data_IF_380606269777
#
_entry.id   IF_380606269777
#
_cell.length_a   1.000
_cell.length_b   1.000
_cell.length_c   1.000
_cell.angle_alpha   90.00
_cell.angle_beta   90.00
_cell.angle_gamma   90.00
#
_symmetry.space_group_name_H-M   'P 1'
#
loop_
_entity.id
_entity.type
_entity.pdbx_description
1 polymer ?
#
# COMPACT_ATOMS: atom_id res chain seq x y z
N UNK A 1 7.26 -42.42 5.68
CA UNK A 1 6.69 -41.55 6.21
C UNK A 1 7.97 -40.15 6.21
N UNK A 2 7.51 -38.88 5.52
CA UNK A 2 8.58 -38.05 5.54
C UNK A 2 7.54 -36.90 5.01
N UNK A 3 7.36 -35.99 6.87
CA UNK A 3 6.18 -35.05 6.37
C UNK A 3 7.38 -33.88 6.35
N UNK A 4 7.13 -32.94 5.19
CA UNK A 4 8.07 -31.46 5.49
C UNK A 4 7.03 -30.57 4.48
N UNK A 5 6.46 -30.01 5.31
CA UNK A 5 5.97 -28.54 4.82
C UNK A 5 5.30 -28.06 3.03
N UNK A 6 4.27 -28.18 3.65
CA UNK A 6 3.31 -27.40 2.88
C UNK A 6 3.64 -25.87 2.68
N UNK A 7 4.42 -25.71 1.99
CA UNK A 7 4.59 -23.93 1.21
C UNK A 7 3.50 -23.58 1.60
N UNK A 8 2.80 -23.03 3.21
CA UNK A 8 2.05 -21.87 3.15
C UNK A 8 2.29 -20.61 2.40
N UNK A 9 1.52 -20.84 1.11
CA UNK A 9 1.41 -19.28 0.27
C UNK A 9 0.43 -18.89 1.30
N UNK A 10 0.93 -18.35 2.55
CA UNK A 10 -0.10 -17.32 3.12
C UNK A 10 0.45 -15.40 2.47
N UNK A 11 -0.53 -15.73 1.63
CA UNK A 11 -1.08 -14.53 0.60
C UNK A 11 -1.66 -13.84 1.81
N UNK A 12 -0.92 -13.03 2.05
CA UNK A 12 -0.94 -11.87 3.10
C UNK A 12 -2.36 -11.15 3.02
N UNK A 13 -3.28 -11.46 4.32
CA UNK A 13 -4.57 -10.45 4.20
C UNK A 13 -4.15 -9.17 4.49
N UNK A 14 -3.74 -8.68 3.34
CA UNK A 14 -3.26 -7.22 3.02
C UNK A 14 -5.12 -6.71 2.19
N UNK A 15 -5.26 -5.12 2.37
CA UNK A 15 -6.04 -4.84 1.93
C UNK A 15 -5.67 -4.59 -0.16
N UNK A 16 -6.98 -4.87 -1.22
CA UNK A 16 -6.49 -4.66 -2.41
C UNK A 16 -6.22 -3.01 -3.04
N UNK A 17 -6.07 -3.62 -4.32
CA UNK A 17 -5.72 -2.10 -4.57
C UNK A 17 -6.84 -1.29 -4.71
N UNK A 18 -7.89 -1.97 -5.47
CA UNK A 18 -9.37 -1.79 -5.39
C UNK A 18 -10.13 -0.76 -4.11
N UNK A 19 -9.34 -2.00 -2.66
CA UNK A 19 -9.99 -1.54 -1.49
C UNK A 19 -9.33 -0.16 -0.47
N UNK A 20 -7.90 -0.04 -1.18
CA UNK A 20 -7.60 0.92 -1.18
C UNK A 20 -7.84 2.34 -2.49
N UNK A 21 -8.03 2.04 -3.05
CA UNK A 21 -8.55 3.08 -4.29
C UNK A 21 -9.70 3.72 -3.72
N UNK A 22 -10.70 3.05 -3.68
CA UNK A 22 -11.79 3.23 -2.69
C UNK A 22 -11.97 3.86 -1.57
N UNK A 23 -11.13 3.39 -0.17
CA UNK A 23 -10.94 3.78 1.00
C UNK A 23 -10.61 5.54 0.81
N UNK A 24 -9.80 5.68 -0.11
CA UNK A 24 -8.41 6.31 0.19
C UNK A 24 -9.19 7.74 -0.89
N UNK A 25 -9.77 7.52 -1.48
CA UNK A 25 -10.85 8.22 -2.41
C UNK A 25 -9.75 8.52 -3.52
N UNK A 26 -8.75 7.25 -4.38
CA UNK A 26 -7.60 7.32 -5.08
C UNK A 26 -8.17 6.98 -6.87
N UNK A 27 -8.74 8.27 -7.74
CA UNK A 27 -9.42 7.75 -8.76
C UNK A 27 -8.71 7.00 -9.96
N UNK A 28 -7.11 7.28 -9.47
CA UNK A 28 -5.94 6.37 -10.29
C UNK A 28 -5.62 5.31 -9.78
N UNK A 29 -5.37 3.70 -10.80
CA UNK A 29 -4.65 3.27 -9.50
C UNK A 29 -3.17 3.28 -9.62
N UNK A 30 -2.94 3.89 -9.78
CA UNK A 30 -1.39 4.46 -9.96
C UNK A 30 -1.00 4.61 -8.04
N UNK A 31 -1.56 5.94 -7.76
CA UNK A 31 -1.52 5.93 -5.86
C UNK A 31 -1.69 4.63 -5.16
N UNK A 32 -2.73 4.06 -5.26
CA UNK A 32 -3.20 3.24 -4.99
C UNK A 32 -2.34 1.92 -4.56
N UNK A 33 -1.72 1.57 -6.56
CA UNK A 33 -0.81 0.05 -6.31
C UNK A 33 0.37 1.07 -5.39
N UNK A 34 1.03 2.10 -5.26
CA UNK A 34 1.71 2.33 -4.26
C UNK A 34 1.58 2.30 -2.85
N UNK A 35 0.82 2.37 -2.76
CA UNK A 35 0.40 2.02 -1.15
C UNK A 35 0.56 0.34 -0.81
N UNK A 36 -0.42 0.30 -1.76
CA UNK A 36 0.01 -1.25 -1.67
C UNK A 36 0.92 -2.43 -2.10
N UNK A 37 1.91 -1.96 -3.01
CA UNK A 37 3.50 -2.00 -3.19
C UNK A 37 4.11 -1.52 -1.73
N UNK A 38 4.13 -0.60 -1.38
CA UNK A 38 4.85 -0.16 -0.11
C UNK A 38 4.32 -0.75 1.02
N UNK A 39 2.84 -1.18 1.32
CA UNK A 39 2.92 -2.09 2.87
C UNK A 39 2.91 -3.34 2.54
N UNK A 40 3.14 -3.82 1.34
CA UNK A 40 3.73 -5.96 1.15
C UNK A 40 5.23 -6.01 1.60
N UNK A 41 5.96 -4.71 1.54
CA UNK A 41 7.21 -4.81 2.18
C UNK A 41 7.36 -4.84 3.38
N UNK A 42 6.30 -4.61 4.45
CA UNK A 42 6.54 -4.67 5.84
C UNK A 42 7.55 -3.38 6.40
N UNK A 43 7.97 -2.31 5.36
CA UNK A 43 8.38 -1.27 5.84
C UNK A 43 9.74 -1.25 5.16
N UNK A 44 10.38 -2.75 4.66
CA UNK A 44 11.47 -2.00 4.13
C UNK A 44 11.40 -1.48 2.79
N UNK A 45 12.36 -0.31 1.68
CA UNK A 45 12.65 0.33 1.19
C UNK A 45 12.80 -0.34 -0.09
N UNK A 46 12.24 0.28 -0.90
CA UNK A 46 11.85 0.28 -2.70
C UNK A 46 12.83 0.73 -3.49
N UNK A 47 14.01 0.76 -4.10
CA UNK A 47 14.55 1.25 -4.93
C UNK A 47 13.58 2.20 -6.01
N UNK A 48 13.37 3.50 -6.25
CA UNK A 48 12.66 4.20 -7.06
C UNK A 48 12.68 3.78 -8.36
N UNK A 49 13.85 3.23 -8.81
CA UNK A 49 13.37 2.17 -10.84
C UNK A 49 12.68 1.18 -10.56
N UNK A 50 12.64 -0.10 -9.03
CA UNK A 50 12.24 -1.41 -9.07
C UNK A 50 10.67 -0.84 -8.53
N UNK A 51 10.13 0.42 -7.79
CA UNK A 51 8.49 0.67 -7.80
C UNK A 51 8.46 1.89 -9.24
N UNK A 52 9.16 2.18 -9.81
CA UNK A 52 8.56 2.08 -11.07
C UNK A 52 7.44 1.37 -11.69
N UNK A 53 8.92 -0.29 -11.93
CA UNK A 53 8.75 -1.41 -12.40
C UNK A 53 7.24 -1.98 -12.23
N UNK A 54 7.27 -1.65 -10.85
CA UNK A 54 6.12 -2.88 -10.31
C UNK A 54 4.41 -1.59 -10.52
N UNK A 55 4.94 -0.69 -11.12
CA UNK A 55 3.72 0.52 -11.10
C UNK A 55 3.20 0.63 -12.54
N UNK A 56 4.49 0.02 -13.18
CA UNK A 56 4.36 0.56 -14.25
C UNK A 56 4.03 2.27 -14.92
N UNK A 57 4.92 2.91 -14.39
CA UNK A 57 4.97 4.60 -14.57
C UNK A 57 6.48 4.84 -14.59
N UNK A 58 6.93 6.16 -15.42
CA UNK A 58 8.06 7.32 -15.19
C UNK A 58 8.28 7.82 -13.82
N UNK A 59 9.22 8.30 -13.79
CA UNK A 59 10.21 8.40 -12.59
C UNK A 59 9.60 9.59 -12.33
N UNK A 60 9.10 10.51 -12.99
CA UNK A 60 8.00 11.86 -12.98
C UNK A 60 6.93 11.58 -12.41
N UNK A 61 6.04 10.43 -13.25
CA UNK A 61 5.04 10.00 -12.50
C UNK A 61 5.25 9.02 -10.92
N UNK A 62 6.21 8.67 -10.76
CA UNK A 62 6.36 7.79 -9.49
C UNK A 62 6.73 9.11 -8.35
N UNK A 63 6.82 10.12 -8.45
CA UNK A 63 7.27 11.78 -7.44
C UNK A 63 5.24 12.01 -7.77
N UNK A 64 4.06 12.10 -8.66
CA UNK A 64 3.46 12.51 -8.40
C UNK A 64 2.42 11.14 -8.27
N UNK A 65 2.62 10.17 -8.20
CA UNK A 65 1.34 9.02 -7.93
C UNK A 65 1.94 9.03 -6.36
N UNK A 66 2.66 9.01 -5.53
CA UNK A 66 3.35 9.13 -4.33
C UNK A 66 3.18 9.92 -3.54
N UNK A 67 3.54 11.45 -4.17
CA UNK A 67 2.64 12.18 -3.24
C UNK A 67 0.88 12.30 -3.47
N UNK A 68 0.67 11.97 -4.36
CA UNK A 68 -1.31 11.71 -4.29
C UNK A 68 -1.56 10.63 -3.11
N UNK A 69 -0.93 9.96 -2.79
CA UNK A 69 -0.71 8.80 -2.11
C UNK A 69 -0.06 8.89 -0.56
N UNK A 70 0.90 9.88 -0.73
CA UNK A 70 0.67 10.47 0.66
C UNK A 70 -0.15 11.71 1.31
N UNK A 71 -1.06 11.99 0.41
CA UNK A 71 -1.96 13.23 0.86
C UNK A 71 -3.23 12.49 1.40
N UNK A 72 -3.65 11.18 0.67
CA UNK A 72 -5.01 10.70 0.54
C UNK A 72 -4.76 9.94 2.31
N UNK A 73 -3.29 9.35 2.22
CA UNK A 73 -2.97 8.74 4.00
C UNK A 73 -3.23 9.95 4.90
N UNK A 74 -2.33 10.65 4.77
CA UNK A 74 -2.26 12.11 5.92
C UNK A 74 -3.95 12.25 5.88
N UNK A 75 -4.77 12.76 4.68
CA UNK A 75 -6.13 13.01 4.84
C UNK A 75 -7.14 11.97 5.75
N UNK A 76 -6.56 10.86 6.08
CA UNK A 76 -7.60 9.61 6.64
C UNK A 76 -6.35 9.23 7.90
N UNK A 77 -5.61 10.36 8.48
CA UNK A 77 -5.07 10.17 10.01
C UNK A 77 -3.82 9.27 9.92
N UNK A 78 -3.19 8.53 8.81
CA UNK A 78 -2.20 7.99 8.66
C UNK A 78 -1.08 9.15 7.95
N UNK A 79 -0.34 9.76 9.69
CA UNK A 79 0.23 11.11 9.34
C UNK A 79 1.95 10.77 8.99
N UNK A 80 2.37 10.51 7.86
CA UNK A 80 3.62 10.20 7.34
C UNK A 80 3.46 9.05 6.90
N UNK A 81 3.12 8.45 6.41
CA UNK A 81 2.82 6.58 6.03
C UNK A 81 3.69 6.56 5.33
N UNK A 82 4.02 6.87 4.17
CA UNK A 82 4.96 6.91 2.80
C UNK A 82 5.69 7.82 3.25
N UNK A 83 7.49 7.07 3.21
CA UNK A 83 8.45 8.02 3.12
C UNK A 83 9.34 7.71 2.23
N UNK A 84 10.37 8.99 2.17
CA UNK A 84 11.50 8.54 1.10
C UNK A 84 12.65 8.20 1.57
N UNK A 85 13.94 7.59 1.60
CA UNK A 85 15.06 7.50 1.99
C UNK A 85 15.99 7.95 1.39
N UNK A 86 16.58 8.92 1.46
CA UNK A 86 17.33 10.05 0.41
C UNK A 86 18.34 9.08 -0.68
N UNK A 87 17.96 8.89 -2.07
CA UNK A 87 18.98 7.50 -2.62
C UNK A 87 18.86 6.25 -2.55
N UNK A 88 17.83 5.75 -2.00
CA UNK A 88 17.25 4.63 -1.14
C UNK A 88 16.36 4.14 -2.40
N UNK A 89 15.20 5.24 -2.23
CA UNK A 89 14.05 4.94 -2.60
C UNK A 89 12.55 5.26 -1.88
N UNK A 90 11.32 4.32 -1.48
CA UNK A 90 10.45 5.06 -0.86
C UNK A 90 10.07 3.53 0.25
N UNK A 91 9.53 3.99 1.13
CA UNK A 91 8.89 3.05 1.83
C UNK A 91 7.81 3.39 3.12
N UNK A 92 7.07 2.29 3.33
CA UNK A 92 5.79 2.53 4.12
C UNK A 92 6.69 2.38 5.47
N UNK A 93 5.73 3.52 6.65
CA UNK A 93 6.11 3.05 7.92
C UNK A 93 5.60 1.83 8.53
N UNK A 94 6.44 1.36 9.50
CA UNK A 94 5.77 -0.06 9.81
C UNK A 94 4.38 0.45 11.06
N UNK A 95 4.55 0.65 11.36
CA UNK A 95 3.42 1.71 12.22
C UNK A 95 2.22 1.94 11.16
N UNK A 96 2.48 2.46 9.96
CA UNK A 96 1.40 2.59 9.21
C UNK A 96 0.46 1.55 8.33
N UNK A 97 1.45 0.49 8.44
CA UNK A 97 0.89 -0.40 7.75
C UNK A 97 -0.34 -1.17 8.20
N UNK A 98 -0.49 -1.36 9.89
CA UNK A 98 -1.80 -1.90 10.91
C UNK A 98 -2.97 -0.69 10.19
N UNK A 99 -2.95 -0.12 10.76
CA UNK A 99 -3.45 1.46 10.10
C UNK A 99 -4.14 1.54 8.94
N UNK A 100 -3.35 1.35 7.91
CA UNK A 100 -4.20 0.67 6.83
C UNK A 100 -5.16 -0.37 6.52
N UNK A 101 -4.42 -1.28 7.14
CA UNK A 101 -5.57 -2.34 6.79
C UNK A 101 -6.66 -2.53 7.77
N UNK A 102 -6.40 -1.70 9.20
CA UNK A 102 -8.22 -1.57 10.00
C UNK A 102 -8.98 -0.36 9.31
N UNK A 103 -8.36 0.58 8.39
CA UNK A 103 -9.13 1.25 7.79
C UNK A 103 -10.43 0.61 6.88
N UNK A 104 -9.05 -0.27 6.11
CA UNK A 104 -9.55 -0.85 4.81
C UNK A 104 -10.63 -2.19 5.04
N UNK A 105 -10.44 -2.92 6.34
CA UNK A 105 -10.87 -4.07 7.36
C UNK A 105 -12.34 -3.02 7.27
N UNK A 106 -12.53 -1.94 8.04
CA UNK A 106 -13.48 -1.28 8.64
C UNK A 106 -14.84 -1.26 7.71
N UNK A 107 -14.08 -0.27 6.58
CA UNK A 107 -14.70 0.18 5.25
C UNK A 107 -15.57 -1.40 4.80
N UNK A 108 -14.99 -2.28 4.72
CA UNK A 108 -15.23 -3.67 3.78
C UNK A 108 -16.69 -3.96 4.77
N UNK A 109 -16.42 -4.26 6.35
CA UNK A 109 -17.29 -4.20 7.06
C UNK A 109 -18.73 -3.16 6.65
N UNK A 110 -18.28 -1.89 6.61
CA UNK A 110 -19.27 -1.08 6.35
C UNK A 110 -20.58 -0.94 5.31
N UNK A 111 -19.59 -1.84 4.09
CA UNK A 111 -20.65 -2.03 2.91
C UNK A 111 -21.41 -3.01 3.13
N UNK A 112 -21.63 -3.95 4.21
CA UNK A 112 -22.02 -4.99 4.61
C UNK A 112 -23.49 -5.03 5.10
N UNK A 113 -23.69 -3.61 6.10
CA UNK A 113 -24.87 -3.84 6.44
C UNK A 113 -26.41 -2.60 6.04
N UNK A 114 -26.48 -2.46 4.75
CA UNK A 114 -27.50 -1.89 3.89
C UNK A 114 -28.45 -3.09 3.16
N UNK A 115 -29.27 -3.96 3.95
CA UNK A 115 -30.20 -4.55 2.64
C UNK A 115 -31.13 -4.52 4.13
#
# INVERSE_FOLDING_TARGET
MASGEVRADVQSDGPSIEEIGDVFGLPRRGPARIVHALAQTGGEVIPDTELCALIGCSMPTLKVYTSEARTALHDLGIKGGINRERGRGYYMRRNAIPSLIQLCATARRGRGTYR
#
